data_IF_886972905777
#
_entry.id   IF_886972905777
#
_cell.length_a   1.000
_cell.length_b   1.000
_cell.length_c   1.000
_cell.angle_alpha   90.00
_cell.angle_beta   90.00
_cell.angle_gamma   90.00
#
_symmetry.space_group_name_H-M   'P 1'
#
loop_
_entity.id
_entity.type
_entity.pdbx_description
1 polymer ?
#
# COMPACT_ATOMS: atom_id res chain seq x y z
N UNK A 1 4.87 74.18 -21.49
CA UNK A 1 4.08 72.87 -20.65
C UNK A 1 3.10 72.92 -21.91
N UNK A 2 2.36 71.67 -22.35
CA UNK A 2 3.03 70.23 -22.20
C UNK A 2 2.40 69.47 -23.87
N UNK A 3 3.48 68.32 -24.36
CA UNK A 3 2.90 67.67 -25.28
C UNK A 3 2.15 66.72 -25.24
N UNK A 4 1.23 66.66 -25.59
CA UNK A 4 -0.09 65.42 -25.07
C UNK A 4 -0.09 65.09 -26.40
N UNK A 5 0.46 64.36 -26.84
CA UNK A 5 0.05 64.22 -28.27
C UNK A 5 0.27 62.76 -29.62
N UNK A 6 1.16 61.96 -28.57
CA UNK A 6 2.26 61.14 -29.73
C UNK A 6 2.10 59.53 -29.13
N UNK A 7 2.03 59.70 -27.72
CA UNK A 7 1.62 58.17 -26.98
C UNK A 7 0.56 57.20 -27.06
N UNK A 8 -0.61 57.45 -27.43
CA UNK A 8 -2.07 56.70 -27.58
C UNK A 8 -1.38 55.66 -29.35
N UNK A 9 -1.61 55.68 -29.91
CA UNK A 9 -1.30 54.58 -30.78
C UNK A 9 -0.42 53.63 -30.78
N UNK A 10 0.52 53.57 -30.03
CA UNK A 10 1.56 52.13 -29.61
C UNK A 10 0.99 51.55 -28.50
N UNK A 11 0.78 51.88 -28.26
CA UNK A 11 -0.30 51.17 -26.44
C UNK A 11 -1.06 50.05 -26.91
N UNK A 12 -1.85 50.98 -28.01
CA UNK A 12 -3.63 50.11 -28.75
C UNK A 12 -3.32 48.76 -29.26
N UNK A 13 -1.87 48.96 -30.30
CA UNK A 13 -1.38 47.97 -31.07
C UNK A 13 -0.46 46.78 -30.13
N UNK A 14 -0.12 46.76 -29.31
CA UNK A 14 0.20 45.91 -28.24
C UNK A 14 -0.33 45.14 -27.15
N UNK A 15 -1.62 46.16 -27.04
CA UNK A 15 -2.58 45.43 -25.94
C UNK A 15 -3.58 44.23 -26.90
N UNK A 16 -3.47 44.95 -28.23
CA UNK A 16 -4.28 43.38 -28.84
C UNK A 16 -3.55 42.57 -29.63
N UNK A 17 -2.38 42.55 -29.57
CA UNK A 17 -1.68 41.34 -29.86
C UNK A 17 -1.20 40.51 -28.63
N UNK A 18 -1.03 41.30 -27.19
CA UNK A 18 -1.08 40.32 -26.37
C UNK A 18 -2.19 39.61 -25.92
N UNK A 19 -3.57 40.25 -26.38
CA UNK A 19 -4.93 39.45 -25.89
C UNK A 19 -5.23 38.16 -26.92
N UNK A 20 -4.52 38.09 -27.81
CA UNK A 20 -4.38 36.82 -29.06
C UNK A 20 -3.74 35.60 -28.71
N UNK A 21 -2.56 35.97 -28.62
CA UNK A 21 -1.21 35.34 -27.85
C UNK A 21 -2.34 34.55 -26.28
N UNK A 22 -2.94 35.11 -25.37
CA UNK A 22 -3.64 34.43 -24.24
C UNK A 22 -4.28 33.62 -24.70
N UNK A 23 -5.21 33.54 -25.31
CA UNK A 23 -6.29 32.75 -25.86
C UNK A 23 -6.13 31.54 -26.03
N UNK A 24 -4.86 31.11 -26.57
CA UNK A 24 -4.10 29.57 -27.05
C UNK A 24 -3.68 28.49 -26.27
N UNK A 25 -4.14 28.83 -24.63
CA UNK A 25 -3.47 28.42 -23.23
C UNK A 25 -4.67 27.87 -22.56
N UNK A 26 -6.28 27.81 -22.90
CA UNK A 26 -7.13 26.96 -22.51
C UNK A 26 -7.37 26.04 -23.39
N UNK A 27 -7.01 25.21 -23.11
CA UNK A 27 -6.85 23.70 -23.44
C UNK A 27 -7.48 23.28 -22.37
N UNK A 28 -8.74 22.89 -22.38
CA UNK A 28 -9.61 21.80 -21.67
C UNK A 28 -9.21 20.66 -21.09
N UNK A 29 -8.42 20.37 -20.02
CA UNK A 29 -8.00 19.27 -19.38
C UNK A 29 -9.29 18.05 -19.29
N UNK A 30 -9.25 17.50 -20.40
CA UNK A 30 -10.17 16.54 -20.88
C UNK A 30 -9.96 15.28 -19.76
N UNK A 31 -10.48 15.94 -18.52
CA UNK A 31 -10.31 14.41 -16.95
C UNK A 31 -11.12 12.99 -17.74
N UNK A 32 -10.32 12.11 -17.62
CA UNK A 32 -11.44 10.79 -18.03
C UNK A 32 -10.67 10.38 -16.87
N UNK A 33 -12.66 10.20 -16.20
CA UNK A 33 -12.44 9.60 -14.88
C UNK A 33 -12.44 7.78 -15.22
N UNK A 34 -10.66 7.78 -14.17
CA UNK A 34 -10.71 6.53 -14.89
C UNK A 34 -12.15 5.55 -13.76
N UNK A 35 -12.39 4.33 -14.61
CA UNK A 35 -13.17 3.65 -14.23
C UNK A 35 -12.61 2.89 -12.25
N UNK A 36 -13.64 3.71 -11.33
CA UNK A 36 -13.53 2.86 -10.30
C UNK A 36 -14.16 1.66 -10.45
N UNK A 37 -12.86 0.48 -10.37
CA UNK A 37 -13.53 -0.94 -9.89
C UNK A 37 -14.20 -1.32 -8.96
N UNK A 38 -15.45 -1.87 -8.95
CA UNK A 38 -16.01 -2.08 -7.76
C UNK A 38 -14.91 -2.99 -7.14
N UNK A 39 -14.87 -2.35 -5.66
CA UNK A 39 -14.14 -3.29 -4.32
C UNK A 39 -15.00 -4.64 -4.40
N UNK A 40 -14.20 -5.36 -5.34
CA UNK A 40 -15.24 -6.87 -4.66
C UNK A 40 -15.17 -7.11 -3.32
N UNK A 41 -15.70 -7.70 -2.61
CA UNK A 41 -15.49 -8.08 -1.34
C UNK A 41 -15.39 -9.40 -1.33
N UNK A 42 -14.06 -9.89 -2.19
CA UNK A 42 -13.13 -10.58 -2.32
C UNK A 42 -12.78 -10.52 -0.81
N UNK A 43 -12.50 -12.06 0.15
CA UNK A 43 -12.07 -11.69 1.16
C UNK A 43 -10.60 -12.00 0.75
N UNK A 44 -9.84 -11.11 2.12
CA UNK A 44 -8.43 -10.97 2.00
C UNK A 44 -7.35 -12.43 1.43
N UNK A 45 -6.81 -12.41 0.08
CA UNK A 45 -6.26 -13.22 0.35
C UNK A 45 -4.56 -13.34 1.11
N UNK A 46 -4.58 -14.77 2.00
CA UNK A 46 -3.73 -14.60 2.85
C UNK A 46 -2.66 -14.87 2.66
N UNK A 47 -2.10 -15.73 1.52
CA UNK A 47 -0.95 -16.20 1.19
C UNK A 47 -0.47 -14.67 0.58
N UNK A 48 -1.31 -14.18 -0.11
CA UNK A 48 -0.97 -12.79 -0.76
C UNK A 48 -0.61 -11.68 0.11
N UNK A 49 -1.10 -12.14 1.32
CA UNK A 49 -0.70 -10.85 2.00
C UNK A 49 0.35 -11.03 3.08
N UNK A 50 0.98 -12.46 3.26
CA UNK A 50 2.04 -13.34 3.65
C UNK A 50 3.01 -13.05 3.06
N UNK A 51 2.66 -13.45 1.53
CA UNK A 51 4.04 -12.91 0.64
C UNK A 51 4.45 -11.65 0.72
N UNK A 52 3.53 -10.39 0.45
CA UNK A 52 4.11 -8.94 0.66
C UNK A 52 4.59 -8.32 2.34
N UNK A 53 3.98 -9.19 3.32
CA UNK A 53 4.45 -8.60 4.65
C UNK A 53 5.28 -9.54 5.80
N UNK A 54 5.41 -10.76 5.04
CA UNK A 54 6.12 -11.41 6.07
C UNK A 54 7.11 -12.31 5.27
N UNK A 55 6.98 -12.97 4.49
CA UNK A 55 8.02 -13.51 3.47
C UNK A 55 9.51 -13.32 3.64
N UNK A 56 9.54 -12.09 3.62
CA UNK A 56 11.26 -11.15 3.99
C UNK A 56 11.67 -12.01 5.21
N UNK A 57 11.01 -12.15 5.76
CA UNK A 57 12.04 -12.68 7.49
C UNK A 57 11.34 -13.83 7.64
N UNK A 58 9.85 -14.74 6.95
CA UNK A 58 9.94 -15.87 7.17
C UNK A 58 10.13 -16.78 5.68
N UNK A 59 10.56 -16.88 5.08
CA UNK A 59 10.92 -17.49 3.43
C UNK A 59 10.63 -19.24 3.99
N UNK A 60 9.49 -19.34 3.46
CA UNK A 60 9.29 -21.08 3.23
C UNK A 60 9.21 -21.70 4.70
N UNK A 61 8.36 -20.30 5.86
CA UNK A 61 8.43 -20.71 7.07
C UNK A 61 9.61 -20.43 8.27
N UNK A 62 10.74 -19.98 7.23
CA UNK A 62 11.77 -20.30 8.57
C UNK A 62 12.19 -18.76 8.97
N UNK A 63 13.06 -18.71 9.58
CA UNK A 63 12.82 -17.50 10.16
C UNK A 63 14.52 -16.86 10.19
N UNK A 64 15.21 -16.29 9.54
CA UNK A 64 16.17 -15.03 9.09
C UNK A 64 16.99 -14.51 9.77
N UNK A 65 15.89 -13.95 10.91
CA UNK A 65 16.47 -13.18 12.05
C UNK A 65 16.95 -13.79 13.20
N UNK A 66 15.69 -14.89 13.79
CA UNK A 66 15.71 -15.70 14.76
C UNK A 66 15.40 -17.26 14.62
N UNK A 67 16.75 -17.75 13.87
CA UNK A 67 16.38 -19.34 13.32
C UNK A 67 15.87 -20.31 14.55
N UNK A 68 15.83 -20.09 15.54
CA UNK A 68 14.93 -21.04 16.60
C UNK A 68 13.29 -20.02 16.62
N UNK A 69 13.04 -20.09 16.02
CA UNK A 69 11.61 -18.81 16.11
C UNK A 69 10.96 -19.17 14.29
N UNK A 70 10.89 -19.67 13.95
CA UNK A 70 10.30 -19.93 13.17
C UNK A 70 8.57 -20.93 12.51
N UNK A 71 8.33 -20.48 11.46
CA UNK A 71 7.01 -20.64 11.52
C UNK A 71 6.36 -22.90 11.35
N UNK A 72 7.76 -23.20 11.42
CA UNK A 72 7.28 -24.55 11.68
C UNK A 72 6.74 -25.08 12.48
N UNK A 73 5.95 -26.15 12.37
CA UNK A 73 4.33 -26.61 13.98
C UNK A 73 5.80 -27.12 14.93
N UNK A 74 6.84 -27.68 14.71
CA UNK A 74 7.39 -28.18 15.93
C UNK A 74 7.61 -26.41 17.15
N UNK A 75 8.09 -25.47 15.99
CA UNK A 75 8.28 -24.33 16.69
C UNK A 75 7.10 -23.76 17.17
N UNK A 76 6.30 -23.53 16.67
CA UNK A 76 5.07 -22.92 16.93
C UNK A 76 4.25 -23.51 18.50
N UNK A 77 4.56 -25.05 18.34
CA UNK A 77 4.23 -25.67 19.25
C UNK A 77 4.99 -25.50 20.79
N UNK A 78 6.55 -25.29 20.46
CA UNK A 78 7.63 -25.00 21.71
C UNK A 78 6.91 -23.60 21.70
N UNK A 79 6.87 -22.74 21.67
CA UNK A 79 6.70 -21.56 21.57
C UNK A 79 5.25 -21.06 21.84
N UNK A 80 4.12 -21.92 21.89
CA UNK A 80 2.71 -21.83 22.70
C UNK A 80 1.95 -21.49 21.58
N UNK A 81 2.42 -20.48 19.87
CA UNK A 81 1.53 -20.05 19.42
C UNK A 81 1.06 -21.03 18.13
N UNK A 82 0.77 -22.41 18.00
CA UNK A 82 0.02 -23.11 17.24
C UNK A 82 -1.41 -23.45 17.58
N UNK A 83 -1.98 -22.02 17.03
CA UNK A 83 -3.00 -21.80 17.24
C UNK A 83 -3.64 -20.60 16.18
N UNK A 84 -4.73 -20.53 15.58
CA UNK A 84 -5.12 -19.11 14.36
C UNK A 84 -4.70 -18.17 15.35
N UNK A 85 -5.69 -18.57 16.42
CA UNK A 85 -5.90 -16.84 17.11
C UNK A 85 -4.44 -16.28 18.02
N UNK A 86 -3.70 -17.45 18.54
CA UNK A 86 -2.31 -17.10 18.63
C UNK A 86 -1.39 -16.43 17.97
N UNK A 87 -1.49 -17.03 16.41
CA UNK A 87 -0.57 -16.29 15.39
C UNK A 87 -0.94 -15.05 14.78
N UNK A 88 -2.38 -14.90 15.39
CA UNK A 88 -3.04 -13.50 14.82
C UNK A 88 -2.71 -12.21 15.67
N UNK A 89 -2.84 -12.71 17.57
CA UNK A 89 -2.68 -11.85 17.77
C UNK A 89 -1.27 -11.91 18.46
N UNK A 90 -0.16 -12.56 17.54
CA UNK A 90 1.30 -12.35 17.43
C UNK A 90 1.60 -11.20 16.68
N UNK A 91 0.68 -11.92 15.53
CA UNK A 91 0.90 -10.57 14.52
C UNK A 91 0.64 -9.10 14.45
N UNK A 92 -1.02 -8.97 15.46
CA UNK A 92 -1.52 -7.73 15.36
C UNK A 92 -0.45 -7.19 16.62
N UNK A 93 0.17 -7.97 17.59
CA UNK A 93 0.78 -7.01 18.85
C UNK A 93 2.37 -6.93 18.44
N UNK A 94 3.18 -7.69 17.53
CA UNK A 94 4.47 -7.94 17.88
C UNK A 94 5.24 -8.92 18.57
N UNK A 95 6.31 -9.27 18.65
CA UNK A 95 6.85 -9.31 19.90
C UNK A 95 8.57 -9.40 19.43
N UNK A 96 9.29 -8.54 20.44
CA UNK A 96 10.52 -8.10 20.20
C UNK A 96 11.05 -7.60 18.99
N UNK A 97 11.57 -8.45 18.26
CA UNK A 97 11.97 -7.76 17.16
C UNK A 97 11.28 -8.27 15.57
N UNK A 98 10.64 -8.46 15.98
CA UNK A 98 8.97 -8.67 15.12
C UNK A 98 7.77 -7.49 15.36
N UNK A 99 7.91 -6.79 14.10
CA UNK A 99 7.06 -5.14 14.75
C UNK A 99 5.57 -6.21 14.69
N UNK A 100 4.89 -4.89 15.14
CA UNK A 100 3.09 -5.16 15.06
C UNK A 100 2.72 -4.79 13.90
N UNK A 101 1.78 -5.40 13.38
CA UNK A 101 1.14 -4.71 12.42
C UNK A 101 -0.83 -4.42 12.24
N UNK A 102 -0.95 -4.61 13.63
CA UNK A 102 -2.31 -4.11 14.14
C UNK A 102 -3.02 -2.83 13.58
N UNK A 103 -1.95 -1.96 13.02
CA UNK A 103 -1.90 -0.62 13.28
C UNK A 103 -1.74 -0.37 11.25
N UNK A 104 -1.14 -1.70 10.85
CA UNK A 104 -0.79 -1.73 9.24
C UNK A 104 -1.90 -2.50 8.38
N UNK A 105 -2.36 -3.56 9.00
CA UNK A 105 -3.32 -4.07 8.27
C UNK A 105 -4.80 -4.60 9.26
N UNK A 106 -5.93 -4.97 9.05
CA UNK A 106 -7.07 -4.80 9.56
C UNK A 106 -7.63 -6.23 9.93
N UNK A 107 -7.77 -6.42 10.97
CA UNK A 107 -8.27 -7.64 11.42
C UNK A 107 -8.38 -8.75 10.90
N UNK A 108 -9.19 -8.73 9.73
CA UNK A 108 -9.19 -9.90 8.38
C UNK A 108 -8.24 -10.46 7.96
N UNK A 109 -7.28 -9.39 6.98
CA UNK A 109 -6.03 -9.19 6.91
C UNK A 109 -4.98 -10.05 7.78
N UNK A 110 -5.51 -9.84 9.12
CA UNK A 110 -4.37 -10.82 10.04
C UNK A 110 -4.84 -12.16 10.07
N UNK A 111 -6.02 -12.08 10.31
CA UNK A 111 -6.99 -13.57 10.40
C UNK A 111 -6.56 -14.55 9.05
N UNK A 112 -6.63 -13.70 7.93
CA UNK A 112 -6.37 -14.54 6.80
C UNK A 112 -4.87 -14.90 6.37
N UNK A 113 -3.95 -14.20 7.12
CA UNK A 113 -2.62 -14.57 7.34
C UNK A 113 -2.20 -15.42 8.22
N UNK A 114 -3.07 -15.59 9.47
CA UNK A 114 -2.81 -16.32 10.60
C UNK A 114 -3.66 -17.87 9.64
N UNK A 115 -4.37 -17.88 9.54
CA UNK A 115 -5.16 -18.98 8.89
C UNK A 115 -3.97 -19.60 7.91
N UNK A 116 -3.47 -18.93 6.85
CA UNK A 116 -2.89 -19.44 6.05
C UNK A 116 -1.25 -19.57 7.27
N UNK A 117 -0.64 -19.03 7.53
CA UNK A 117 0.43 -19.43 8.20
C UNK A 117 -0.06 -20.92 8.89
N UNK A 118 -1.05 -21.09 9.78
CA UNK A 118 -1.75 -22.24 10.42
C UNK A 118 -1.17 -23.40 9.28
N UNK A 119 -1.88 -23.18 8.47
CA UNK A 119 -2.39 -24.15 7.70
C UNK A 119 -0.75 -24.57 6.51
N UNK A 120 -0.18 -23.79 6.17
CA UNK A 120 1.23 -24.26 5.83
C UNK A 120 2.27 -24.60 6.94
N UNK A 121 2.17 -24.38 8.32
CA UNK A 121 2.70 -25.15 9.50
C UNK A 121 2.13 -26.59 9.67
N UNK A 122 1.01 -27.30 9.43
CA UNK A 122 0.26 -28.25 9.29
C UNK A 122 0.98 -29.24 8.28
N UNK A 123 0.71 -28.26 6.80
CA UNK A 123 1.44 -29.16 6.15
C UNK A 123 3.05 -28.96 5.32
N UNK A 124 3.55 -28.57 6.69
CA UNK A 124 4.84 -28.88 6.69
C UNK A 124 5.80 -27.51 5.65
N UNK A 125 4.76 -26.57 5.08
CA UNK A 125 5.70 -25.93 4.26
C UNK A 125 5.96 -26.31 2.75
N UNK A 126 5.05 -27.75 2.20
CA UNK A 126 5.40 -28.19 1.08
C UNK A 126 4.36 -27.52 -0.27
N UNK A 127 3.77 -26.60 -0.09
CA UNK A 127 2.74 -26.06 -0.95
C UNK A 127 3.35 -25.02 -1.72
#
# INVERSE_FOLDING_TARGET
>A
MIRIGRQCGAYLGKILLVAFLLSLVFSPSLAIAAPSSPQSLTSPNGRTLFETHCAGCHPNGNNIIRRGKTLKLRALKRHHVDSVDAIATLVTQGKGLMSAYGETLTSEEIDAIAVYVWEQAQGNWTS
#
